data_IF_599116924287
#
_entry.id   IF_599116924287
#
_cell.length_a   1.000
_cell.length_b   1.000
_cell.length_c   1.000
_cell.angle_alpha   90.00
_cell.angle_beta   90.00
_cell.angle_gamma   90.00
#
_symmetry.space_group_name_H-M   'P 1'
#
loop_
_entity.id
_entity.type
_entity.pdbx_description
1 polymer ?
#
# COMPACT_ATOMS: atom_id res chain seq x y z
N UNK A 1 38.85 11.23 -20.94
CA UNK A 1 37.89 11.31 -19.82
C UNK A 1 36.90 10.73 -20.16
N UNK A 2 37.49 9.05 -19.67
CA UNK A 2 36.37 8.21 -18.57
C UNK A 2 35.32 9.15 -17.91
N UNK A 3 34.26 10.12 -18.84
CA UNK A 3 33.24 10.63 -17.97
C UNK A 3 32.45 9.63 -17.55
N UNK A 4 31.85 9.21 -15.83
CA UNK A 4 30.86 8.95 -15.69
C UNK A 4 29.76 9.19 -15.60
N UNK A 5 28.81 8.72 -16.28
CA UNK A 5 27.62 8.94 -16.66
C UNK A 5 26.49 8.46 -15.37
N UNK A 6 26.01 9.24 -14.56
CA UNK A 6 24.82 8.71 -13.70
C UNK A 6 23.57 8.71 -14.10
N UNK A 7 23.03 7.71 -14.55
CA UNK A 7 21.60 7.67 -14.46
C UNK A 7 21.18 7.77 -12.98
N UNK A 8 20.65 8.58 -12.38
CA UNK A 8 20.46 9.03 -11.16
C UNK A 8 18.89 8.40 -10.98
N UNK A 9 18.80 7.15 -10.17
CA UNK A 9 17.50 7.41 -10.27
C UNK A 9 16.87 7.31 -8.79
N UNK A 10 15.79 7.72 -8.51
CA UNK A 10 14.90 7.54 -7.29
C UNK A 10 13.61 6.48 -7.54
N UNK A 11 13.82 5.76 -6.11
CA UNK A 11 12.36 4.20 -6.26
C UNK A 11 11.78 4.56 -4.55
N UNK A 12 10.98 5.55 -4.74
CA UNK A 12 10.30 5.13 -3.67
C UNK A 12 8.93 3.79 -3.86
N UNK A 13 8.69 3.75 -3.00
CA UNK A 13 8.03 2.33 -2.58
C UNK A 13 7.07 2.52 -1.74
N UNK A 14 5.52 2.04 -2.32
CA UNK A 14 4.25 2.86 -1.59
C UNK A 14 3.80 1.34 -1.65
N UNK A 15 2.81 1.51 -0.62
CA UNK A 15 2.32 0.16 -0.56
C UNK A 15 0.64 0.63 0.34
N UNK A 16 -0.18 -0.19 0.30
CA UNK A 16 -1.51 -0.20 1.09
C UNK A 16 -1.50 -0.72 2.69
N UNK A 17 -1.36 -0.85 3.42
CA UNK A 17 -1.87 -1.66 5.04
C UNK A 17 -2.91 -1.75 5.11
N UNK A 18 -3.90 -2.67 5.09
CA UNK A 18 -4.91 -2.91 5.84
C UNK A 18 -4.80 -3.62 7.05
N UNK A 19 -5.93 -2.79 7.98
CA UNK A 19 -5.83 -3.27 9.32
C UNK A 19 -7.01 -4.43 9.84
N UNK A 20 -6.58 -5.85 10.55
CA UNK A 20 -7.64 -6.54 10.58
C UNK A 20 -8.19 -6.76 12.18
N UNK A 21 -9.43 -7.05 12.31
CA UNK A 21 -10.09 -6.96 13.46
C UNK A 21 -10.31 -7.88 13.92
N UNK A 22 -10.35 -8.33 15.33
CA UNK A 22 -11.23 -9.00 16.07
C UNK A 22 -12.49 -8.79 17.21
N UNK A 23 -13.25 -8.78 16.29
CA UNK A 23 -14.68 -8.23 17.21
C UNK A 23 -15.40 -9.50 17.33
N UNK A 24 -15.53 -9.64 18.93
CA UNK A 24 -16.09 -10.52 19.96
C UNK A 24 -17.45 -10.20 20.58
N UNK A 25 -18.34 -10.40 20.46
CA UNK A 25 -19.48 -10.09 20.97
C UNK A 25 -20.24 -11.05 22.11
N UNK A 26 -20.55 -10.06 23.05
CA UNK A 26 -21.20 -11.11 24.57
C UNK A 26 -22.33 -10.78 25.16
N UNK A 27 -23.37 -11.60 25.25
CA UNK A 27 -24.95 -10.74 26.18
C UNK A 27 -25.61 -11.96 26.40
N UNK A 28 -26.25 -11.79 27.43
CA UNK A 28 -27.52 -12.68 27.99
C UNK A 28 -27.64 -13.73 26.94
N UNK A 29 -28.42 -14.99 27.08
CA UNK A 29 -28.98 -15.92 26.03
C UNK A 29 -30.15 -15.69 26.26
N UNK A 30 -30.92 -14.80 27.17
CA UNK A 30 -32.80 -14.64 27.53
C UNK A 30 -32.96 -13.39 25.99
N UNK A 31 -33.73 -14.21 25.38
CA UNK A 31 -34.31 -13.25 24.37
C UNK A 31 -35.98 -13.25 24.58
N UNK A 32 -36.32 -13.20 25.30
CA UNK A 32 -38.07 -13.61 25.49
C UNK A 32 -37.90 -12.96 27.44
N UNK A 33 -38.21 -11.59 26.85
CA UNK A 33 -38.93 -11.07 28.67
C UNK A 33 -40.34 -11.02 28.48
N UNK A 34 -40.77 -11.34 29.63
CA UNK A 34 -42.64 -10.89 30.34
C UNK A 34 -42.57 -9.71 30.34
N UNK A 35 -41.72 -8.58 30.66
CA UNK A 35 -41.59 -7.34 30.85
C UNK A 35 -40.55 -7.22 30.01
N UNK A 36 -40.59 -5.26 29.60
CA UNK A 36 -39.47 -4.65 29.15
C UNK A 36 -38.48 -5.22 29.69
N UNK A 37 -37.28 -5.10 29.91
CA UNK A 37 -35.84 -5.67 30.18
C UNK A 37 -34.31 -4.84 29.55
N UNK A 38 -34.00 -4.33 29.87
CA UNK A 38 -32.55 -3.94 29.60
C UNK A 38 -32.03 -4.87 29.56
N UNK A 39 -30.88 -5.38 28.61
CA UNK A 39 -29.98 -6.51 28.16
C UNK A 39 -28.48 -5.61 28.02
N UNK A 40 -27.58 -5.76 28.94
CA UNK A 40 -26.20 -5.75 29.10
C UNK A 40 -25.23 -7.08 27.96
N UNK A 41 -24.77 -5.73 27.15
CA UNK A 41 -24.08 -6.57 25.98
C UNK A 41 -22.73 -5.63 26.03
N UNK A 42 -21.80 -6.86 25.70
CA UNK A 42 -20.09 -6.59 25.64
C UNK A 42 -20.09 -6.90 23.87
N UNK A 43 -19.04 -5.62 23.91
CA UNK A 43 -18.38 -5.99 22.56
C UNK A 43 -16.36 -5.75 23.00
N UNK A 44 -16.09 -6.69 22.35
CA UNK A 44 -14.65 -6.48 22.68
C UNK A 44 -13.72 -6.37 21.52
N UNK A 45 -13.26 -5.03 21.09
CA UNK A 45 -12.29 -5.13 19.85
C UNK A 45 -11.03 -5.48 20.54
N UNK A 46 -10.15 -6.25 19.44
CA UNK A 46 -8.31 -6.20 19.31
C UNK A 46 -8.44 -6.60 18.28
N UNK A 47 -6.68 -6.02 17.94
CA UNK A 47 -6.34 -6.29 17.26
C UNK A 47 -6.26 -7.62 16.27
N UNK A 48 -6.15 -8.30 15.23
CA UNK A 48 -5.66 -9.33 14.53
C UNK A 48 -4.18 -9.03 14.02
N UNK A 49 -3.52 -7.95 13.48
CA UNK A 49 -2.70 -7.66 12.56
C UNK A 49 -2.75 -6.54 11.69
N UNK A 50 -1.88 -6.63 10.42
CA UNK A 50 -2.41 -6.03 9.46
C UNK A 50 -1.72 -6.54 8.30
N UNK A 51 -1.81 -6.95 6.90
CA UNK A 51 -1.67 -7.07 5.88
C UNK A 51 -1.32 -6.04 4.75
N UNK A 52 -0.04 -6.02 4.16
CA UNK A 52 0.28 -5.23 3.18
C UNK A 52 0.18 -5.92 1.94
N UNK A 53 -0.51 -4.94 0.76
CA UNK A 53 -0.71 -4.82 -0.44
C UNK A 53 -0.36 -3.99 -1.27
N UNK A 54 -0.79 -3.94 -2.84
CA UNK A 54 -0.85 -2.76 -4.07
C UNK A 54 0.25 -1.93 -3.43
N UNK A 55 1.53 -3.26 -3.82
CA UNK A 55 3.21 -2.94 -3.96
C UNK A 55 3.30 -1.93 -4.96
N UNK A 56 3.46 -0.90 -5.05
CA UNK A 56 4.03 -0.01 -6.51
C UNK A 56 5.44 0.71 -5.71
N UNK A 57 6.60 0.68 -6.89
CA UNK A 57 7.85 1.21 -7.12
C UNK A 57 7.46 1.98 -8.11
N UNK A 58 7.36 3.42 -8.23
CA UNK A 58 7.44 4.46 -8.71
C UNK A 58 9.15 5.32 -8.48
N UNK A 59 9.04 6.19 -9.96
CA UNK A 59 10.69 6.78 -9.52
C UNK A 59 10.99 7.78 -10.77
N UNK A 60 12.08 8.27 -11.05
CA UNK A 60 12.55 9.03 -12.02
C UNK A 60 13.81 8.67 -12.21
N UNK A 61 14.36 8.14 -13.56
CA UNK A 61 15.77 8.09 -14.61
C UNK A 61 15.93 9.58 -14.95
N UNK A 62 17.13 10.08 -14.79
CA UNK A 62 17.68 10.78 -15.51
C UNK A 62 18.73 10.26 -16.48
N UNK A 63 18.31 10.73 -17.95
CA UNK A 63 19.16 10.56 -19.11
C UNK A 63 20.47 11.89 -19.25
N UNK A 64 21.01 11.93 -19.47
CA UNK A 64 22.36 12.66 -19.60
C UNK A 64 22.73 12.91 -21.06
N UNK A 65 22.84 13.28 -22.06
CA UNK A 65 23.66 13.63 -23.26
C UNK A 65 24.97 13.90 -23.37
N UNK A 66 26.17 13.67 -22.93
CA UNK A 66 27.25 14.06 -22.60
C UNK A 66 28.35 14.24 -23.74
N UNK A 67 27.25 13.42 -24.69
CA UNK A 67 28.13 13.57 -26.29
C UNK A 67 28.07 14.67 -27.06
N UNK A 68 29.35 15.17 -27.98
CA UNK A 68 29.28 16.26 -28.88
C UNK A 68 27.56 15.74 -29.96
N UNK A 69 27.35 15.41 -30.06
CA UNK A 69 26.39 14.65 -30.83
C UNK A 69 24.62 14.62 -30.17
N UNK A 70 23.68 14.72 -31.32
CA UNK A 70 22.56 14.21 -30.65
C UNK A 70 22.21 12.91 -30.66
N UNK A 71 21.80 12.39 -29.83
CA UNK A 71 21.43 10.72 -29.49
C UNK A 71 19.82 10.89 -29.31
N UNK A 72 19.74 9.35 -30.02
CA UNK A 72 18.49 8.60 -29.66
C UNK A 72 18.70 7.43 -28.67
N UNK A 73 17.95 7.69 -27.24
CA UNK A 73 17.93 7.18 -26.32
C UNK A 73 16.72 6.35 -26.93
N UNK A 74 17.15 4.68 -26.59
CA UNK A 74 16.07 3.93 -26.94
C UNK A 74 15.60 3.19 -25.69
N UNK A 75 14.48 2.49 -25.83
CA UNK A 75 13.73 2.06 -24.52
C UNK A 75 14.77 1.69 -23.40
N UNK A 76 14.84 1.91 -22.11
CA UNK A 76 15.31 1.61 -20.85
C UNK A 76 14.84 -0.02 -20.42
N UNK A 77 15.46 -0.94 -20.62
CA UNK A 77 15.10 -2.03 -20.05
C UNK A 77 14.61 -1.95 -18.56
N UNK A 78 14.00 -1.43 -17.58
CA UNK A 78 13.58 -1.38 -16.41
C UNK A 78 13.71 -2.81 -15.30
N UNK A 79 13.97 -3.26 -14.85
CA UNK A 79 14.27 -4.56 -14.47
C UNK A 79 13.59 -4.03 -12.73
N UNK A 80 12.94 -4.89 -11.84
CA UNK A 80 12.57 -4.99 -10.85
C UNK A 80 13.11 -6.64 -10.13
N UNK A 81 14.04 -6.73 -9.56
CA UNK A 81 14.57 -8.12 -8.95
C UNK A 81 14.14 -7.83 -7.19
N UNK A 82 13.46 -8.57 -7.01
CA UNK A 82 12.63 -8.28 -5.25
C UNK A 82 13.74 -9.51 -4.47
N UNK A 83 14.10 -10.56 -5.18
CA UNK A 83 14.89 -11.55 -4.38
C UNK A 83 16.51 -12.07 -4.61
N UNK A 84 16.74 -10.63 -5.39
CA UNK A 84 18.16 -11.22 -5.99
C UNK A 84 18.59 -11.89 -7.36
N UNK A 85 17.38 -12.57 -7.79
CA UNK A 85 17.48 -13.67 -8.39
C UNK A 85 16.88 -13.09 -10.23
N UNK A 86 17.35 -14.31 -10.74
CA UNK A 86 15.97 -14.00 -12.12
C UNK A 86 15.27 -14.85 -12.13
N UNK A 87 14.24 -14.39 -12.60
CA UNK A 87 13.80 -13.36 -13.94
C UNK A 87 13.69 -11.69 -12.98
N UNK A 88 14.04 -10.63 -13.88
CA UNK A 88 13.60 -9.48 -13.66
C UNK A 88 12.38 -9.30 -14.19
N UNK A 89 11.65 -8.71 -13.40
CA UNK A 89 10.26 -8.36 -13.84
C UNK A 89 10.37 -6.58 -14.40
N UNK A 90 9.53 -6.47 -15.59
CA UNK A 90 9.66 -5.48 -16.41
C UNK A 90 8.85 -4.50 -15.85
N UNK A 91 9.63 -2.89 -15.51
CA UNK A 91 9.20 -1.67 -15.64
C UNK A 91 8.51 -1.47 -16.34
N UNK A 92 7.32 -0.35 -16.51
CA UNK A 92 7.02 0.29 -17.61
C UNK A 92 7.25 1.96 -17.48
N UNK A 93 7.93 2.69 -19.01
CA UNK A 93 8.46 3.58 -18.92
C UNK A 93 7.11 4.57 -19.28
N UNK A 94 7.29 6.11 -19.24
CA UNK A 94 6.06 6.80 -19.31
C UNK A 94 6.65 7.40 -20.99
N UNK A 95 7.64 6.93 -22.05
CA UNK A 95 8.15 7.16 -23.10
C UNK A 95 8.88 5.97 -23.61
N UNK A 96 8.83 5.12 -24.46
CA UNK A 96 9.73 4.43 -25.17
C UNK A 96 10.98 4.91 -25.69
N UNK A 97 11.01 6.13 -25.87
CA UNK A 97 12.47 6.60 -26.69
C UNK A 97 12.35 8.17 -26.24
N UNK A 98 13.71 9.02 -26.31
CA UNK A 98 13.91 10.55 -26.56
C UNK A 98 14.89 10.58 -26.74
N UNK A 99 15.01 11.56 -27.85
CA UNK A 99 15.93 12.60 -28.33
C UNK A 99 16.31 13.57 -27.55
N UNK A 100 17.64 13.30 -27.17
CA UNK A 100 18.55 14.34 -26.44
C UNK A 100 19.57 14.95 -27.41
N UNK A 101 19.16 16.35 -27.60
CA UNK A 101 21.07 16.86 -28.17
C UNK A 101 22.31 17.06 -27.06
N UNK A 102 23.66 17.72 -27.51
CA UNK A 102 24.62 17.65 -27.09
C UNK A 102 24.39 18.28 -25.63
N UNK A 103 24.73 17.84 -24.42
CA UNK A 103 24.51 18.54 -23.37
C UNK A 103 23.10 18.65 -22.74
N UNK A 104 22.26 17.87 -22.83
CA UNK A 104 20.61 18.08 -22.98
C UNK A 104 20.38 16.70 -21.79
N UNK A 105 19.59 17.20 -21.03
CA UNK A 105 19.21 16.16 -19.76
C UNK A 105 17.53 16.29 -20.36
N UNK A 106 17.07 14.66 -20.09
CA UNK A 106 15.53 14.15 -19.52
C UNK A 106 15.56 13.48 -18.44
N UNK A 107 14.49 13.82 -17.93
CA UNK A 107 13.95 12.93 -16.73
C UNK A 107 12.74 12.26 -17.66
N UNK A 108 12.62 10.96 -17.34
CA UNK A 108 11.06 10.13 -17.47
C UNK A 108 10.93 9.49 -16.57
N UNK A 109 9.44 9.45 -16.18
CA UNK A 109 8.70 8.48 -14.83
C UNK A 109 8.97 7.20 -15.48
N UNK A 110 8.99 5.95 -14.44
CA UNK A 110 8.97 4.99 -14.23
C UNK A 110 7.67 4.24 -13.27
N UNK A 111 7.09 3.16 -13.59
CA UNK A 111 6.46 2.69 -12.48
C UNK A 111 6.64 1.07 -13.06
N UNK A 112 6.73 0.42 -11.95
CA UNK A 112 6.99 -0.94 -11.46
C UNK A 112 6.03 -1.73 -10.42
N UNK A 113 4.94 -2.26 -11.15
CA UNK A 113 3.66 -2.81 -10.21
C UNK A 113 3.76 -4.18 -9.72
N UNK A 114 4.08 -4.53 -8.47
CA UNK A 114 4.43 -5.64 -7.68
C UNK A 114 4.04 -6.99 -8.55
N UNK A 115 4.61 -8.34 -8.48
CA UNK A 115 3.90 -9.60 -9.15
C UNK A 115 3.44 -9.60 -8.41
N UNK A 116 2.16 -10.58 -8.54
CA UNK A 116 0.83 -11.01 -8.03
C UNK A 116 1.41 -12.27 -7.61
N UNK A 117 1.29 -13.22 -6.15
CA UNK A 117 1.52 -14.13 -5.90
C UNK A 117 3.45 -14.12 -5.45
N UNK A 118 4.27 -13.15 -5.27
CA UNK A 118 5.01 -12.53 -4.95
C UNK A 118 5.20 -12.58 -3.16
N UNK A 119 5.67 -12.68 -2.33
CA UNK A 119 5.41 -12.59 -1.11
C UNK A 119 5.54 -11.33 -1.00
N UNK A 120 5.27 -10.43 0.30
CA UNK A 120 6.05 -9.32 1.07
C UNK A 120 7.68 -8.63 -0.01
N UNK A 121 7.95 -7.84 -0.45
CA UNK A 121 9.39 -8.08 -0.15
C UNK A 121 9.84 -7.66 1.36
N UNK A 122 10.98 -7.44 1.55
CA UNK A 122 12.05 -6.91 2.12
C UNK A 122 12.82 -5.96 1.90
N UNK A 123 12.68 -6.11 0.37
CA UNK A 123 13.51 -4.75 -0.51
C UNK A 123 14.07 -5.31 -1.88
N UNK A 124 14.71 -4.93 -2.84
CA UNK A 124 15.42 -5.44 -3.70
C UNK A 124 16.04 -4.59 -4.47
N UNK A 125 16.46 -4.52 -5.63
CA UNK A 125 17.24 -3.87 -6.53
C UNK A 125 16.32 -3.39 -7.84
N UNK A 126 16.30 -2.43 -8.22
CA UNK A 126 15.63 -1.73 -9.39
C UNK A 126 16.53 -1.54 -10.18
N UNK A 127 16.92 -1.85 -11.47
CA UNK A 127 17.79 -1.51 -12.20
C UNK A 127 17.44 -1.29 -14.13
N UNK A 128 17.99 0.03 -13.97
CA UNK A 128 17.62 0.91 -15.42
C UNK A 128 19.24 0.19 -16.30
N UNK A 129 18.47 0.03 -17.48
CA UNK A 129 19.80 -0.67 -18.55
C UNK A 129 19.18 0.52 -19.48
N UNK A 130 19.80 1.05 -19.96
CA UNK A 130 20.13 2.19 -21.16
C UNK A 130 20.63 1.90 -22.90
N UNK A 131 19.99 1.92 -23.67
CA UNK A 131 20.88 1.84 -24.91
C UNK A 131 20.56 2.62 -25.84
N UNK A 132 21.70 3.17 -26.72
CA UNK A 132 21.87 3.92 -27.67
C UNK A 132 22.80 3.93 -28.97
N UNK A 133 22.68 4.80 -29.77
CA UNK A 133 23.55 4.44 -30.94
C UNK A 133 24.16 5.76 -30.74
N UNK A 134 25.70 5.36 -31.17
CA UNK A 134 26.98 6.33 -31.71
C UNK A 134 27.59 6.12 -32.62
N UNK A 135 27.51 6.82 -34.22
CA UNK A 135 28.21 6.67 -34.92
C UNK A 135 27.95 5.17 -35.81
N UNK A 136 26.75 5.06 -35.24
CA UNK A 136 25.90 3.39 -36.00
C UNK A 136 26.45 2.09 -34.74
N UNK A 137 27.36 2.28 -33.88
CA UNK A 137 27.56 1.61 -33.03
C UNK A 137 26.70 2.04 -31.66
N UNK A 138 25.81 0.16 -31.52
CA UNK A 138 25.07 0.62 -29.86
C UNK A 138 25.89 0.88 -29.27
N UNK A 139 25.76 1.48 -27.84
CA UNK A 139 26.66 1.62 -26.99
C UNK A 139 25.30 1.73 -26.10
N UNK A 140 25.84 1.39 -24.02
CA UNK A 140 24.47 0.71 -22.75
C UNK A 140 25.46 1.22 -21.76
N UNK A 141 24.28 1.68 -20.76
CA UNK A 141 24.91 1.89 -19.59
C UNK A 141 23.73 1.40 -18.40
N UNK A 142 24.35 0.80 -17.67
CA UNK A 142 23.19 0.13 -16.17
C UNK A 142 23.63 0.95 -15.02
N UNK A 143 22.14 1.15 -14.50
CA UNK A 143 22.48 2.36 -12.91
C UNK A 143 21.38 1.12 -11.78
N UNK A 144 21.90 0.68 -10.76
CA UNK A 144 21.25 -0.24 -9.91
C UNK A 144 21.14 0.79 -9.20
N UNK A 145 19.56 0.79 -8.71
CA UNK A 145 19.04 0.96 -7.18
C UNK A 145 18.54 0.42 -6.13
N UNK A 146 18.89 0.14 -5.05
CA UNK A 146 18.61 -0.47 -3.66
C UNK A 146 17.15 0.20 -3.55
N UNK A 147 15.94 -0.74 -3.25
CA UNK A 147 15.03 -0.16 -2.26
C UNK A 147 14.65 -1.20 -1.15
N UNK A 148 13.63 -0.42 -0.29
CA UNK A 148 13.66 -1.26 1.35
C UNK A 148 12.15 -1.19 1.37
N UNK A 149 11.71 -2.05 2.16
CA UNK A 149 10.33 -1.89 2.48
C UNK A 149 10.38 -1.36 3.35
N UNK A 150 11.04 -1.04 4.36
CA UNK A 150 10.96 -0.44 5.84
C UNK A 150 10.98 1.35 5.38
N UNK A 151 11.58 1.72 3.98
CA UNK A 151 11.73 2.89 3.91
C UNK A 151 9.89 3.05 3.38
N UNK A 152 9.13 2.12 2.87
CA UNK A 152 7.90 2.54 2.28
C UNK A 152 6.96 3.55 3.30
N UNK A 153 6.50 4.31 3.02
CA UNK A 153 5.46 4.65 4.43
C UNK A 153 3.77 4.14 3.38
N UNK A 154 3.42 2.97 4.31
CA UNK A 154 1.67 2.83 3.31
C UNK A 154 0.57 3.24 3.96
N UNK A 155 -0.06 3.59 2.99
CA UNK A 155 -1.21 4.37 3.12
C UNK A 155 -1.99 2.94 3.83
N UNK A 156 -2.63 3.67 4.99
CA UNK A 156 -3.29 2.86 6.71
C UNK A 156 -4.67 3.01 5.72
N UNK A 157 -5.39 1.75 6.01
CA UNK A 157 -6.53 1.36 5.56
C UNK A 157 -7.15 0.47 6.92
N UNK A 158 -8.25 1.16 7.30
CA UNK A 158 -9.53 0.38 8.19
C UNK A 158 -8.23 0.64 9.80
N UNK A 159 -7.61 1.58 10.00
CA UNK A 159 -7.15 1.96 11.29
C UNK A 159 -7.99 1.86 12.10
N UNK A 160 -9.46 2.57 12.02
CA UNK A 160 -10.52 2.23 12.65
C UNK A 160 -11.43 1.78 13.04
N UNK A 161 -11.92 0.63 13.53
CA UNK A 161 -13.55 0.77 13.49
C UNK A 161 -14.43 1.23 14.31
N UNK A 162 -15.42 1.85 13.40
CA UNK A 162 -16.56 2.58 14.39
C UNK A 162 -17.66 1.45 14.29
N UNK A 163 -17.90 1.25 15.44
CA UNK A 163 -19.15 0.20 16.14
C UNK A 163 -20.15 1.02 15.19
N UNK A 164 -20.56 2.05 15.36
CA UNK A 164 -21.79 2.70 15.38
C UNK A 164 -22.07 1.85 13.63
N UNK A 165 -21.13 2.53 12.49
CA UNK A 165 -21.03 1.59 11.26
C UNK A 165 -21.16 0.36 10.74
N UNK A 166 -20.48 -0.50 12.11
CA UNK A 166 -20.32 -2.22 12.11
C UNK A 166 -21.80 -2.71 12.35
N UNK A 167 -22.59 -1.91 13.22
CA UNK A 167 -23.98 -1.91 13.74
C UNK A 167 -25.19 -1.03 13.39
N UNK A 168 -24.87 -0.47 11.90
CA UNK A 168 -26.30 0.34 11.29
C UNK A 168 -27.23 -0.62 11.04
N UNK A 169 -28.07 -0.07 11.77
CA UNK A 169 -29.90 -0.96 11.22
C UNK A 169 -29.98 -1.97 11.97
N UNK A 170 -29.07 -1.58 13.49
CA UNK A 170 -29.65 -2.52 14.98
C UNK A 170 -30.08 -0.81 15.67
N UNK A 171 -31.25 -0.23 14.98
CA UNK A 171 -32.18 0.76 15.83
C UNK A 171 -32.61 0.50 17.21
N UNK A 172 -32.73 -1.02 17.56
CA UNK A 172 -32.53 -1.52 18.98
C UNK A 172 -31.82 -1.39 19.89
N UNK A 173 -30.46 -1.71 19.33
CA UNK A 173 -29.53 -1.70 20.55
C UNK A 173 -29.77 0.57 21.12
N UNK A 174 -29.95 0.48 22.48
CA UNK A 174 -30.74 1.73 23.00
C UNK A 174 -29.53 1.90 24.09
N UNK A 175 -28.18 2.03 24.32
CA UNK A 175 -27.34 2.86 25.22
C UNK A 175 -27.40 4.30 25.21
N UNK A 176 -28.22 5.04 25.45
CA UNK A 176 -28.65 6.42 26.29
C UNK A 176 -27.65 7.39 24.94
N UNK A 177 -28.02 7.89 23.37
CA UNK A 177 -27.90 9.00 22.64
C UNK A 177 -26.60 9.33 21.79
N UNK A 178 -25.74 8.65 22.39
CA UNK A 178 -24.08 8.84 22.21
C UNK A 178 -23.64 7.71 21.77
N UNK A 179 -22.95 8.22 20.27
CA UNK A 179 -21.98 6.87 19.18
C UNK A 179 -21.77 5.42 20.21
N UNK A 180 -21.82 4.24 19.57
CA UNK A 180 -20.85 2.95 20.06
C UNK A 180 -19.57 3.14 20.32
N UNK A 181 -19.12 4.36 19.47
CA UNK A 181 -17.36 4.52 19.62
C UNK A 181 -16.81 3.51 18.58
N UNK A 182 -15.99 4.06 19.07
CA UNK A 182 -14.40 3.65 17.84
C UNK A 182 -13.22 2.80 18.57
N UNK A 183 -12.63 2.20 17.74
CA UNK A 183 -11.36 1.32 18.61
C UNK A 183 -10.17 2.00 17.20
N UNK A 184 -9.15 2.37 17.54
CA UNK A 184 -8.06 2.37 16.91
C UNK A 184 -6.80 1.92 16.61
N UNK A 185 -6.16 1.71 15.46
CA UNK A 185 -5.06 1.20 16.41
C UNK A 185 -4.11 2.43 16.63
N UNK A 186 -2.89 2.55 18.11
CA UNK A 186 -2.55 2.69 18.66
C UNK A 186 -3.08 3.38 20.21
N UNK A 187 -4.43 3.13 20.23
CA UNK A 187 -4.75 2.73 21.49
C UNK A 187 -4.47 1.32 22.49
N UNK A 188 -4.77 1.79 23.62
CA UNK A 188 -4.68 0.64 24.53
C UNK A 188 -5.73 -0.28 24.18
N UNK A 189 -5.62 -2.10 24.07
CA UNK A 189 -6.17 -2.96 22.87
C UNK A 189 -6.31 -4.26 23.87
N UNK A 190 -6.78 -5.13 23.67
CA UNK A 190 -8.56 -5.22 23.20
C UNK A 190 -9.17 -3.61 23.91
N UNK A 191 -10.37 -3.46 23.06
CA UNK A 191 -11.28 -2.11 23.80
C UNK A 191 -12.31 -2.86 23.90
N UNK A 192 -13.01 -2.57 25.24
CA UNK A 192 -14.33 -3.57 25.41
C UNK A 192 -15.07 -1.93 25.48
N UNK A 193 -16.46 -2.34 24.77
CA UNK A 193 -17.34 -1.55 24.88
C UNK A 193 -18.72 -2.50 25.72
N UNK A 194 -19.64 -1.42 26.09
CA UNK A 194 -20.55 -1.54 26.88
C UNK A 194 -21.73 -0.94 26.63
N UNK A 195 -22.49 -1.88 26.01
CA UNK A 195 -24.30 -1.63 25.96
C UNK A 195 -25.29 -2.11 26.20
N UNK A 196 -26.46 -1.32 26.41
CA UNK A 196 -27.93 -2.24 26.36
C UNK A 196 -28.72 -1.66 25.60
N UNK A 197 -29.33 -2.93 25.75
CA UNK A 197 -30.60 -3.30 24.61
C UNK A 197 -31.74 -3.37 25.54
N UNK A 198 -32.84 -2.43 25.20
CA UNK A 198 -34.70 -2.82 25.47
C UNK A 198 -35.01 -3.96 24.77
N UNK A 199 -35.35 -4.61 25.37
CA UNK A 199 -35.91 -5.76 24.83
C UNK A 199 -37.28 -5.29 25.21
N UNK A 200 -39.06 -5.50 24.43
CA UNK A 200 -40.01 -5.01 25.04
C UNK A 200 -40.64 -6.38 24.93
N UNK A 201 -41.80 -6.51 26.15
CA UNK A 201 -42.48 -7.79 26.01
C UNK A 201 -43.47 -7.38 24.78
N UNK A 202 -43.54 -8.79 24.27
CA UNK A 202 -44.63 -9.23 23.17
C UNK A 202 -46.19 -8.68 24.46
N UNK A 203 -47.32 -7.94 23.32
CA UNK A 203 -48.45 -7.70 24.28
C UNK A 203 -48.90 -9.37 23.53
N UNK A 204 -49.56 -9.62 24.93
CA UNK A 204 -50.36 -10.84 25.17
C UNK A 204 -51.63 -10.70 24.16
N UNK A 205 -51.52 -12.25 23.73
CA UNK A 205 -52.53 -12.42 22.63
C UNK A 205 -54.09 -13.01 23.55
#
# INVERSE_FOLDING_TARGET
>A
MTGSRAARSSAPLTATRTFLWDIETAGPAERIATNDKALAYVVIVGPMGATLSDWLLTGTVTFQNNEAQTLTVARADEGLNPLGGSPWWVCSLAVDSVVLASGDAAMMAYQCDWPEGVGDPDGGTNRVTTTWIVDGAPKTATSDLAFFVADAEPCQVDECVDLDELFKGLSSLKGAADALGTACVGEPLPKTFTYSRLVRSEPGT
#
